data_IF_315720361322
#
_entry.id   IF_315720361322
#
_cell.length_a   1.000
_cell.length_b   1.000
_cell.length_c   1.000
_cell.angle_alpha   90.00
_cell.angle_beta   90.00
_cell.angle_gamma   90.00
#
_symmetry.space_group_name_H-M   'P 1'
#
loop_
_entity.id
_entity.type
_entity.pdbx_description
1 polymer ?
#
# COMPACT_ATOMS: atom_id res chain seq x y z
N UNK A 1 13.10 -22.02 26.50
CA UNK A 1 11.43 -20.93 25.97
C UNK A 1 11.71 -19.95 26.88
N UNK A 2 12.22 -18.67 26.37
CA UNK A 2 11.57 -17.42 27.61
C UNK A 2 10.68 -17.44 27.51
N UNK A 3 9.05 -17.13 28.35
CA UNK A 3 8.25 -16.59 28.94
C UNK A 3 7.91 -15.12 28.25
N UNK A 4 9.69 -14.83 28.25
CA UNK A 4 8.99 -13.44 27.68
C UNK A 4 8.85 -13.10 26.09
N UNK A 5 9.78 -14.45 25.49
CA UNK A 5 9.22 -14.55 24.00
C UNK A 5 7.99 -14.67 23.96
N UNK A 6 7.35 -15.69 24.69
CA UNK A 6 5.93 -15.76 24.36
C UNK A 6 5.09 -14.99 24.55
N UNK A 7 5.22 -13.60 25.47
CA UNK A 7 4.42 -12.66 25.88
C UNK A 7 4.52 -11.78 24.35
N UNK A 8 5.57 -11.63 23.56
CA UNK A 8 6.07 -10.61 22.92
C UNK A 8 5.49 -11.05 21.63
N UNK A 9 5.17 -12.18 21.39
CA UNK A 9 4.65 -13.01 20.40
C UNK A 9 3.35 -13.04 20.55
N UNK A 10 2.90 -12.79 21.78
CA UNK A 10 1.72 -12.76 21.93
C UNK A 10 0.78 -11.31 21.58
N UNK A 11 2.01 -10.16 22.36
CA UNK A 11 1.21 -8.80 21.81
C UNK A 11 1.34 -8.45 20.33
N UNK A 12 2.54 -9.55 19.73
CA UNK A 12 2.62 -8.94 17.94
C UNK A 12 1.21 -9.38 17.22
N UNK A 13 0.62 -10.87 17.76
CA UNK A 13 -0.98 -11.16 17.24
C UNK A 13 -1.44 -9.90 17.56
N UNK A 14 -1.94 -9.62 18.66
CA UNK A 14 -2.93 -8.73 19.00
C UNK A 14 -2.97 -7.46 18.16
N UNK A 15 -1.62 -6.82 17.95
CA UNK A 15 -1.68 -5.62 17.47
C UNK A 15 -1.91 -5.97 15.79
N UNK A 16 -1.28 -7.07 15.34
CA UNK A 16 -1.59 -7.71 14.23
C UNK A 16 -3.25 -7.60 13.72
N UNK A 17 -4.00 -7.91 14.82
CA UNK A 17 -5.52 -7.75 14.86
C UNK A 17 -6.07 -6.79 14.80
N UNK A 18 -5.39 -6.27 15.57
CA UNK A 18 -5.77 -4.84 15.63
C UNK A 18 -5.61 -3.89 14.33
N UNK A 19 -4.71 -3.82 13.49
CA UNK A 19 -4.34 -3.49 12.20
C UNK A 19 -5.26 -3.80 11.30
N UNK A 20 -6.15 -5.60 11.40
CA UNK A 20 -7.30 -5.93 10.51
C UNK A 20 -8.35 -5.31 10.89
N UNK A 21 -8.98 -4.92 12.17
CA UNK A 21 -9.89 -4.32 12.81
C UNK A 21 -10.21 -3.07 12.06
N UNK A 22 -8.95 -2.29 11.85
CA UNK A 22 -8.42 -0.85 11.13
C UNK A 22 -9.11 -0.60 10.04
N UNK A 23 -8.60 -1.67 8.87
CA UNK A 23 -9.04 -1.95 8.05
C UNK A 23 -10.27 -2.57 7.69
N UNK A 24 -10.50 -3.28 8.17
CA UNK A 24 -12.43 -3.21 7.99
C UNK A 24 -13.27 -2.10 8.76
N UNK A 25 -12.69 -1.53 9.98
CA UNK A 25 -13.84 -0.08 10.47
C UNK A 25 -13.72 0.86 8.72
N UNK A 26 -12.25 1.13 8.08
CA UNK A 26 -12.07 2.08 7.27
C UNK A 26 -12.83 1.32 5.93
N UNK A 27 -12.92 0.20 5.76
CA UNK A 27 -13.62 -0.02 4.16
C UNK A 27 -15.54 -0.23 4.82
N UNK A 28 -15.99 -0.47 5.92
CA UNK A 28 -17.12 -0.02 6.55
C UNK A 28 -17.95 1.48 6.60
N UNK A 29 -16.40 2.20 6.91
CA UNK A 29 -17.03 3.90 7.06
C UNK A 29 -17.01 4.06 5.53
N UNK A 30 -16.69 3.69 4.66
CA UNK A 30 -15.69 4.21 3.46
C UNK A 30 -17.17 3.28 2.05
N UNK A 31 -17.89 2.71 2.69
CA UNK A 31 -18.53 1.74 1.88
C UNK A 31 -19.60 2.72 0.82
N UNK A 32 -19.91 3.66 0.86
CA UNK A 32 -20.59 4.78 0.43
C UNK A 32 -19.75 5.67 -0.67
N UNK A 33 -18.49 5.74 -0.31
CA UNK A 33 -17.81 6.81 -0.68
C UNK A 33 -16.91 6.65 -2.58
N UNK A 34 -17.02 7.23 -3.32
CA UNK A 34 -17.19 7.06 -5.03
C UNK A 34 -15.34 7.13 -4.84
N UNK A 35 -14.82 6.13 -5.62
CA UNK A 35 -13.50 5.79 -5.77
C UNK A 35 -12.54 4.84 -5.17
N UNK A 36 -13.28 4.72 -3.59
CA UNK A 36 -12.78 4.36 -2.60
C UNK A 36 -12.43 2.67 -3.20
N UNK A 37 -10.67 2.36 -2.70
CA UNK A 37 -10.23 0.86 -3.17
C UNK A 37 -10.42 0.25 -1.93
N UNK A 38 -10.87 -0.71 -1.59
CA UNK A 38 -11.04 -1.66 -0.21
C UNK A 38 -9.50 -1.96 0.30
N UNK A 39 -9.08 -2.05 1.76
CA UNK A 39 -7.68 -2.40 1.93
C UNK A 39 -7.93 -4.27 2.88
N UNK A 40 -7.32 -4.70 2.49
CA UNK A 40 -6.89 -5.97 3.29
C UNK A 40 -5.54 -6.31 3.62
N UNK A 41 -5.64 -6.74 4.80
CA UNK A 41 -4.77 -6.92 5.99
C UNK A 41 -4.30 -8.17 5.70
N UNK A 42 -3.03 -8.54 5.28
CA UNK A 42 -2.77 -10.47 5.08
C UNK A 42 -1.60 -10.27 6.17
N UNK A 43 -1.63 -11.36 6.61
CA UNK A 43 -0.68 -11.71 7.99
C UNK A 43 0.58 -12.62 7.38
N UNK A 44 1.72 -11.96 7.58
CA UNK A 44 3.17 -13.08 7.36
C UNK A 44 3.83 -13.33 9.23
N UNK A 45 3.62 -14.68 8.89
CA UNK A 45 4.70 -15.04 9.99
C UNK A 45 6.59 -14.53 10.27
N UNK A 46 6.83 -14.17 11.26
CA UNK A 46 8.02 -13.68 10.83
C UNK A 46 8.95 -15.29 11.87
N UNK A 47 10.05 -15.17 11.19
CA UNK A 47 10.85 -16.55 10.63
C UNK A 47 11.80 -16.39 12.47
N UNK A 48 11.97 -17.15 13.13
CA UNK A 48 13.09 -17.73 13.81
C UNK A 48 13.94 -18.12 13.61
N UNK A 49 15.48 -17.95 14.05
CA UNK A 49 16.33 -18.94 13.68
C UNK A 49 15.90 -20.04 15.30
N UNK A 50 15.70 -21.13 14.44
CA UNK A 50 15.31 -22.49 15.18
C UNK A 50 17.48 -23.08 15.92
N UNK A 51 17.71 -22.85 16.82
CA UNK A 51 18.84 -23.42 17.12
C UNK A 51 18.89 -24.94 17.77
N UNK A 52 17.65 -25.34 17.71
CA UNK A 52 17.47 -26.63 18.74
C UNK A 52 16.41 -27.62 17.70
N UNK A 53 16.33 -28.56 17.16
CA UNK A 53 15.28 -29.67 16.73
C UNK A 53 14.02 -29.83 18.01
N UNK A 54 14.54 -29.59 19.55
CA UNK A 54 13.73 -29.91 20.34
C UNK A 54 13.48 -28.55 21.10
N UNK A 55 13.56 -27.91 20.50
CA UNK A 55 13.26 -26.39 21.35
C UNK A 55 12.23 -25.15 20.28
N UNK A 56 11.11 -25.22 20.61
CA UNK A 56 9.89 -24.24 19.50
C UNK A 56 10.57 -22.87 20.06
N UNK A 57 10.72 -21.97 18.89
CA UNK A 57 10.59 -20.34 19.23
C UNK A 57 9.87 -20.19 18.93
N UNK A 58 8.85 -18.89 19.79
CA UNK A 58 7.58 -18.52 19.16
C UNK A 58 8.21 -16.83 18.06
N UNK A 59 7.53 -16.60 16.71
CA UNK A 59 8.24 -15.95 16.08
C UNK A 59 7.18 -14.61 16.12
N UNK A 60 6.10 -14.32 16.51
CA UNK A 60 5.07 -13.70 16.20
C UNK A 60 4.13 -13.29 14.94
N UNK A 61 3.74 -12.40 14.48
CA UNK A 61 3.01 -12.69 13.45
C UNK A 61 3.62 -10.79 12.82
N UNK A 62 3.63 -10.51 11.85
CA UNK A 62 3.13 -9.07 11.20
C UNK A 62 2.39 -8.69 10.15
N UNK A 63 1.33 -7.59 10.25
CA UNK A 63 0.57 -7.11 9.51
C UNK A 63 0.75 -6.26 8.43
N UNK A 64 0.37 -6.69 7.20
CA UNK A 64 0.83 -6.10 5.94
C UNK A 64 -0.65 -5.90 5.40
N UNK A 65 -0.97 -4.34 5.79
CA UNK A 65 -1.90 -3.95 4.83
C UNK A 65 -1.95 -3.71 3.10
N UNK A 66 -2.76 -4.06 2.53
CA UNK A 66 -3.09 -3.93 0.78
C UNK A 66 -4.04 -3.15 0.52
N UNK A 67 -3.69 -2.68 -0.42
CA UNK A 67 -5.29 -1.44 -1.26
C UNK A 67 -5.33 -2.61 -2.47
N UNK A 68 -6.42 -3.06 -2.76
CA UNK A 68 -6.94 -3.37 -3.80
C UNK A 68 -7.40 -2.51 -4.65
N UNK A 69 -5.96 -2.06 -5.52
CA UNK A 69 -6.21 -0.92 -6.65
C UNK A 69 -6.76 -1.34 -7.95
N UNK A 70 -6.31 -2.48 -8.45
CA UNK A 70 -6.75 -3.28 -9.36
C UNK A 70 -7.29 -3.68 -9.69
N UNK A 71 -8.86 -3.87 -8.18
CA UNK A 71 -10.36 -4.18 -8.64
C UNK A 71 -10.91 -3.07 -8.70
N UNK A 72 -12.03 -2.88 -9.97
CA UNK A 72 -12.58 -1.91 -10.37
C UNK A 72 -13.68 -2.05 -9.52
N UNK A 73 -14.76 -1.25 -9.09
CA UNK A 73 -15.57 -1.11 -8.40
C UNK A 73 -17.21 -0.95 -9.23
N UNK A 74 -18.16 -0.99 -8.81
CA UNK A 74 -19.39 -0.13 -9.97
C UNK A 74 -19.34 1.25 -10.50
N UNK A 75 -18.90 1.29 -11.93
CA UNK A 75 -19.64 2.75 -12.37
C UNK A 75 -20.50 3.29 -12.00
N UNK A 76 -21.26 4.70 -11.29
CA UNK A 76 -21.81 5.78 -10.76
C UNK A 76 -22.08 6.53 -11.95
N UNK A 77 -23.46 6.92 -12.00
CA UNK A 77 -23.52 8.21 -13.24
C UNK A 77 -23.01 9.33 -11.73
N UNK A 78 -22.68 10.35 -13.26
CA UNK A 78 -22.70 11.74 -12.70
C UNK A 78 -23.28 12.90 -12.82
N UNK A 79 -23.62 13.70 -12.45
CA UNK A 79 -24.05 15.12 -12.72
C UNK A 79 -23.08 15.87 -13.40
N UNK A 80 -21.71 15.72 -12.99
CA UNK A 80 -20.77 16.69 -13.28
C UNK A 80 -19.87 16.21 -14.88
N UNK A 81 -19.63 17.45 -15.33
CA UNK A 81 -18.94 16.84 -17.27
C UNK A 81 -18.21 16.60 -16.83
N UNK A 82 -16.87 17.06 -15.79
CA UNK A 82 -15.69 16.75 -15.45
C UNK A 82 -15.30 15.78 -14.80
N UNK A 83 -16.63 14.66 -14.27
CA UNK A 83 -16.07 13.66 -13.63
C UNK A 83 -15.89 12.23 -15.19
N UNK A 84 -14.91 11.93 -14.89
CA UNK A 84 -14.44 10.59 -16.20
C UNK A 84 -14.39 8.96 -15.10
N UNK A 85 -14.36 8.22 -15.66
CA UNK A 85 -14.31 6.80 -15.59
C UNK A 85 -13.77 6.10 -15.97
N UNK A 86 -12.90 5.26 -15.93
CA UNK A 86 -12.51 3.90 -16.77
C UNK A 86 -13.32 2.96 -16.46
N UNK A 87 -13.61 2.36 -18.04
CA UNK A 87 -14.50 1.08 -18.14
C UNK A 87 -13.51 0.08 -18.82
N UNK A 88 -13.31 -1.20 -17.83
CA UNK A 88 -12.37 -1.69 -18.10
C UNK A 88 -10.94 -1.92 -17.09
N UNK A 89 -9.67 -2.57 -17.61
CA UNK A 89 -8.67 -2.78 -17.21
C UNK A 89 -8.02 -1.55 -17.16
N UNK A 90 -7.35 -0.69 -16.79
CA UNK A 90 -6.73 0.49 -16.60
C UNK A 90 -5.88 0.99 -15.74
N UNK A 91 -5.43 2.26 -16.11
CA UNK A 91 -5.15 2.96 -14.70
C UNK A 91 -4.58 4.98 -15.17
N UNK A 92 -5.57 5.80 -14.37
CA UNK A 92 -5.20 7.48 -15.30
C UNK A 92 -3.66 7.22 -15.30
N UNK A 93 -3.28 7.91 -16.39
CA UNK A 93 -1.41 8.70 -16.20
C UNK A 93 -1.57 10.23 -15.91
N UNK A 94 -1.10 10.51 -14.42
CA UNK A 94 -1.15 11.76 -14.22
C UNK A 94 0.34 12.33 -14.30
N UNK A 95 0.56 13.54 -14.59
CA UNK A 95 1.92 13.73 -14.45
C UNK A 95 1.60 14.61 -13.84
N UNK A 96 2.63 15.18 -12.72
CA UNK A 96 2.38 15.82 -11.89
C UNK A 96 3.32 17.28 -12.61
N UNK A 97 3.05 18.26 -12.48
CA UNK A 97 3.37 19.40 -12.73
C UNK A 97 4.60 20.38 -12.52
N UNK A 98 4.24 19.91 -11.30
CA UNK A 98 5.56 20.35 -9.70
C UNK A 98 7.22 20.12 -10.31
N UNK A 99 6.92 19.14 -11.05
CA UNK A 99 8.12 17.88 -11.04
C UNK A 99 8.92 18.34 -12.78
N UNK A 100 8.02 19.06 -13.39
CA UNK A 100 8.55 19.84 -14.54
C UNK A 100 9.30 21.15 -14.89
N UNK A 101 8.67 21.59 -13.60
CA UNK A 101 9.52 23.24 -13.39
C UNK A 101 10.88 23.05 -12.65
N UNK A 102 11.43 22.13 -12.16
CA UNK A 102 12.89 21.97 -11.96
C UNK A 102 13.64 21.16 -13.14
N UNK A 103 14.19 21.67 -14.08
CA UNK A 103 14.90 20.74 -14.72
C UNK A 103 16.31 20.63 -13.91
N UNK A 104 16.74 19.46 -14.16
CA UNK A 104 18.11 18.94 -13.44
C UNK A 104 19.13 19.47 -13.73
N UNK A 105 20.18 19.97 -13.37
CA UNK A 105 21.35 20.46 -13.65
C UNK A 105 22.05 19.82 -15.13
N UNK A 106 21.50 18.54 -15.15
CA UNK A 106 21.95 17.11 -15.95
C UNK A 106 21.45 17.91 -17.54
N UNK A 107 20.11 18.37 -17.13
CA UNK A 107 19.32 18.57 -18.58
C UNK A 107 19.34 19.60 -18.89
N UNK A 108 20.13 20.87 -18.58
CA UNK A 108 20.61 21.88 -18.57
C UNK A 108 22.06 21.51 -19.54
N UNK A 109 22.70 20.41 -19.61
CA UNK A 109 24.00 20.67 -19.99
C UNK A 109 23.46 19.76 -21.53
N UNK A 110 22.50 18.87 -21.61
CA UNK A 110 21.92 17.93 -23.23
C UNK A 110 21.56 19.44 -24.15
N UNK A 111 21.21 20.90 -23.53
CA UNK A 111 20.30 21.66 -24.29
C UNK A 111 21.45 22.67 -25.12
N UNK A 112 22.92 22.40 -24.73
CA UNK A 112 24.05 23.27 -25.17
C UNK A 112 24.92 22.76 -26.10
N UNK A 113 24.04 22.56 -27.20
CA UNK A 113 24.80 21.48 -28.26
C UNK A 113 25.43 23.22 -29.55
N UNK A 114 26.79 23.73 -28.94
CA UNK A 114 27.23 24.31 -30.15
C UNK A 114 26.55 24.27 -31.17
N UNK A 115 26.29 25.18 -32.07
CA UNK A 115 26.10 25.11 -33.16
C UNK A 115 27.37 25.62 -33.93
N UNK A 116 28.29 24.37 -34.21
CA UNK A 116 28.89 24.78 -35.37
C UNK A 116 28.74 25.20 -36.69
N UNK A 117 29.15 26.53 -36.77
CA UNK A 117 29.07 26.75 -38.21
C UNK A 117 29.65 26.00 -39.40
#
# INVERSE_FOLDING_TARGET
MSLFGALTSGVSGLSAQSSAMGAIADNVTNVNTIGYKSTNVQFQTLVTAQVSLTQYSPGGVQSSPQTGVDVQGLLQASTAATDIAISGQGFFVVNDCLLYTSPSPRDQRGSRMPSSA
#
